data_IF_279943244082
#
_entry.id   IF_279943244082
#
_cell.length_a   1.000
_cell.length_b   1.000
_cell.length_c   1.000
_cell.angle_alpha   90.00
_cell.angle_beta   90.00
_cell.angle_gamma   90.00
#
_symmetry.space_group_name_H-M   'P 1'
#
loop_
_entity.id
_entity.type
_entity.pdbx_description
1 polymer ?
#
# COMPACT_ATOMS: atom_id res chain seq x y z
N UNK A 1 20.74 2.24 12.95
CA UNK A 1 20.41 3.29 12.24
C UNK A 1 19.37 2.92 10.94
N UNK A 2 19.25 1.55 10.58
CA UNK A 2 18.55 1.82 9.10
C UNK A 2 16.77 1.32 9.30
N UNK A 3 16.36 0.84 10.39
CA UNK A 3 15.52 0.71 10.97
C UNK A 3 14.49 1.85 11.61
N UNK A 4 15.19 3.47 12.17
CA UNK A 4 14.63 4.52 12.09
C UNK A 4 14.10 4.81 10.68
N UNK A 5 15.43 4.64 10.00
CA UNK A 5 14.74 5.75 8.60
C UNK A 5 13.73 4.79 7.91
N UNK A 6 13.21 4.15 8.16
CA UNK A 6 12.04 3.01 7.42
C UNK A 6 10.90 2.86 8.17
N UNK A 7 11.17 3.38 9.62
CA UNK A 7 9.67 3.87 10.34
C UNK A 7 9.45 5.34 9.80
N UNK A 8 10.63 6.66 9.81
CA UNK A 8 10.45 7.66 9.56
C UNK A 8 9.50 8.13 8.27
N UNK A 9 10.02 6.85 7.08
CA UNK A 9 9.55 7.26 5.25
C UNK A 9 8.89 6.60 5.97
N UNK A 10 8.35 5.71 6.36
CA UNK A 10 6.77 4.40 6.64
C UNK A 10 5.54 5.51 7.05
N UNK A 11 6.01 6.64 8.20
CA UNK A 11 5.06 7.69 8.65
C UNK A 11 5.28 8.72 7.86
N UNK A 12 5.87 9.03 6.78
CA UNK A 12 5.78 10.13 6.02
C UNK A 12 5.24 9.69 4.64
N UNK A 13 5.14 8.74 4.02
CA UNK A 13 4.24 7.95 3.07
C UNK A 13 3.00 7.86 3.60
N UNK A 14 2.42 7.72 4.70
CA UNK A 14 1.14 7.64 5.18
C UNK A 14 0.89 8.80 5.62
N UNK A 15 1.43 9.53 5.66
CA UNK A 15 0.75 11.07 6.18
C UNK A 15 0.55 11.84 4.63
N UNK A 16 1.72 11.58 3.75
CA UNK A 16 1.73 11.96 2.25
C UNK A 16 0.25 11.66 1.63
N UNK A 17 0.44 10.44 1.77
CA UNK A 17 -1.23 9.71 1.27
C UNK A 17 -2.67 10.20 2.07
N UNK A 18 -2.67 10.43 3.31
CA UNK A 18 -3.90 10.85 3.42
C UNK A 18 -3.93 12.64 2.68
N UNK A 19 -2.95 13.11 3.12
CA UNK A 19 -2.74 14.92 2.30
C UNK A 19 -3.08 14.75 0.50
N UNK A 20 -2.43 13.52 0.11
CA UNK A 20 -3.13 13.39 -1.35
C UNK A 20 -4.48 13.07 -1.52
N UNK A 21 -5.10 12.06 -0.67
CA UNK A 21 -6.36 11.69 -1.20
C UNK A 21 -7.70 13.01 -0.33
N UNK A 22 -7.23 13.62 0.70
CA UNK A 22 -7.80 14.42 0.99
C UNK A 22 -8.31 16.06 0.73
N UNK A 23 -6.73 16.34 0.34
CA UNK A 23 -6.39 17.46 -0.38
C UNK A 23 -6.04 17.93 -2.10
N UNK A 24 -5.58 16.99 -2.37
CA UNK A 24 -4.86 16.79 -3.65
C UNK A 24 -6.11 16.05 -4.73
N UNK A 25 -6.46 15.12 -4.13
CA UNK A 25 -7.20 14.50 -5.66
C UNK A 25 -8.40 13.55 -4.62
N UNK A 26 -9.32 14.04 -4.02
CA UNK A 26 -10.42 13.51 -3.47
C UNK A 26 -11.19 12.26 -4.51
N UNK A 27 -11.49 12.75 -5.45
CA UNK A 27 -12.14 11.85 -6.57
C UNK A 27 -11.65 11.01 -7.28
N UNK A 28 -9.94 10.72 -6.70
CA UNK A 28 -9.19 9.79 -7.38
C UNK A 28 -9.57 8.42 -6.81
N UNK A 29 -9.89 8.14 -5.92
CA UNK A 29 -10.79 6.80 -5.24
C UNK A 29 -12.00 6.38 -6.20
N UNK A 30 -12.47 7.10 -6.22
CA UNK A 30 -13.78 7.10 -6.92
C UNK A 30 -13.69 6.98 -8.43
N UNK A 31 -13.29 8.07 -8.94
CA UNK A 31 -12.71 7.72 -10.65
C UNK A 31 -11.96 6.00 -10.70
N UNK A 32 -11.23 5.86 -10.23
CA UNK A 32 -10.05 4.49 -10.32
C UNK A 32 -11.30 3.45 -10.18
N UNK A 33 -11.77 3.39 -9.10
CA UNK A 33 -12.76 2.18 -8.89
C UNK A 33 -13.90 2.51 -10.18
N UNK A 34 -14.64 3.70 -10.35
CA UNK A 34 -15.72 3.48 -11.75
C UNK A 34 -14.47 3.09 -13.16
N UNK A 35 -13.56 3.65 -13.07
CA UNK A 35 -13.09 2.59 -14.45
C UNK A 35 -12.71 1.68 -14.60
N UNK A 36 -12.08 1.22 -12.84
CA UNK A 36 -11.55 -0.41 -12.78
C UNK A 36 -12.77 -1.62 -12.68
N UNK A 37 -13.69 -1.26 -12.79
CA UNK A 37 -15.61 -1.56 -12.94
C UNK A 37 -15.71 -1.67 -14.30
N UNK A 38 -15.73 -0.51 -14.87
CA UNK A 38 -15.89 -0.39 -15.97
C UNK A 38 -15.22 -1.70 -17.26
N UNK A 39 -13.93 -2.16 -16.79
CA UNK A 39 -12.63 -2.51 -17.59
C UNK A 39 -13.34 -4.30 -17.07
N UNK A 40 -13.40 -4.22 -15.97
CA UNK A 40 -13.66 -5.72 -15.08
C UNK A 40 -15.28 -6.26 -15.91
N UNK A 41 -16.34 -5.19 -15.80
CA UNK A 41 -17.81 -5.89 -16.85
C UNK A 41 -17.40 -6.41 -18.09
N UNK A 42 -16.17 -5.54 -19.09
CA UNK A 42 -16.29 -5.66 -20.68
C UNK A 42 -15.02 -7.14 -20.29
N UNK A 43 -14.61 -7.56 -19.37
CA UNK A 43 -13.43 -8.70 -19.53
C UNK A 43 -14.05 -10.06 -18.70
N UNK A 44 -14.96 -10.09 -17.71
CA UNK A 44 -15.22 -11.13 -17.03
C UNK A 44 -16.40 -11.60 -17.44
N UNK A 45 -17.27 -12.88 -17.40
CA UNK A 45 -18.67 -13.26 -17.30
C UNK A 45 -19.28 -13.14 -16.41
N UNK A 46 -20.24 -12.84 -16.40
CA UNK A 46 -21.61 -11.75 -15.48
C UNK A 46 -21.27 -12.48 -13.74
N UNK A 47 -21.03 -13.68 -14.21
CA UNK A 47 -21.04 -15.05 -12.61
C UNK A 47 -19.08 -14.31 -11.36
N UNK A 48 -18.55 -14.19 -12.89
CA UNK A 48 -17.35 -13.73 -12.01
C UNK A 48 -17.22 -12.24 -11.88
N UNK A 49 -18.04 -11.38 -12.71
CA UNK A 49 -17.75 -9.50 -12.71
C UNK A 49 -18.41 -9.64 -11.30
N UNK A 50 -19.79 -10.36 -10.39
CA UNK A 50 -20.29 -9.85 -8.92
C UNK A 50 -19.54 -10.15 -8.12
N UNK A 51 -18.64 -11.48 -8.50
CA UNK A 51 -17.56 -12.10 -7.23
C UNK A 51 -16.47 -10.18 -6.98
N UNK A 52 -16.14 -10.39 -7.95
CA UNK A 52 -14.77 -9.18 -7.88
C UNK A 52 -15.25 -7.80 -7.75
N UNK A 53 -16.57 -7.19 -8.09
CA UNK A 53 -17.45 -6.64 -7.55
C UNK A 53 -17.39 -6.07 -6.47
N UNK A 54 -18.40 -7.05 -5.59
CA UNK A 54 -18.22 -7.28 -4.02
C UNK A 54 -16.60 -7.27 -3.41
N UNK A 55 -15.85 -7.63 -3.71
CA UNK A 55 -14.31 -7.66 -3.27
C UNK A 55 -13.82 -6.09 -3.46
N UNK A 56 -13.60 -5.64 -4.64
CA UNK A 56 -13.58 -4.29 -5.34
C UNK A 56 -13.86 -3.08 -4.15
N UNK A 57 -15.55 -3.31 -3.68
CA UNK A 57 -16.15 -2.26 -3.04
C UNK A 57 -15.48 -2.35 -1.93
N UNK A 58 -15.40 -4.08 -1.17
CA UNK A 58 -15.06 -3.85 0.16
C UNK A 58 -13.64 -3.28 -0.11
N UNK A 59 -12.80 -3.74 -0.68
CA UNK A 59 -11.28 -2.17 -0.93
C UNK A 59 -11.50 -1.25 -1.21
N UNK A 60 -12.35 -0.85 -2.22
CA UNK A 60 -12.64 0.85 -2.09
C UNK A 60 -13.36 1.17 -0.21
N UNK A 61 -13.96 0.71 0.55
CA UNK A 61 -14.33 0.62 1.89
C UNK A 61 -13.30 1.23 2.26
N UNK A 62 -11.97 0.15 2.90
CA UNK A 62 -10.86 0.54 3.14
C UNK A 62 -9.66 1.32 3.07
N UNK A 63 -10.03 1.99 1.35
CA UNK A 63 -9.17 2.75 1.44
C UNK A 63 -9.15 4.11 1.39
N UNK A 64 -11.16 4.00 1.14
CA UNK A 64 -11.67 5.40 1.35
C UNK A 64 -11.50 5.92 2.82
N UNK A 65 -11.41 4.89 4.13
CA UNK A 65 -10.96 5.47 5.06
C UNK A 65 -9.84 5.94 5.12
N UNK A 66 -9.24 7.30 5.51
CA UNK A 66 -8.21 7.81 5.30
C UNK A 66 -6.84 7.29 6.75
N UNK A 67 -7.78 6.98 7.96
CA UNK A 67 -6.97 6.37 8.85
C UNK A 67 -6.15 5.21 8.29
N UNK A 68 -7.57 4.28 7.53
CA UNK A 68 -7.46 2.83 7.20
C UNK A 68 -6.15 2.75 5.80
N UNK A 69 -6.16 3.93 4.75
CA UNK A 69 -5.39 4.18 4.02
C UNK A 69 -3.81 4.45 4.87
N UNK A 70 -3.82 5.08 5.69
CA UNK A 70 -2.63 5.87 6.58
C UNK A 70 -1.90 4.23 6.68
N UNK A 71 -2.51 3.58 7.70
CA UNK A 71 -1.93 2.52 8.39
C UNK A 71 -1.54 1.19 7.55
N UNK A 72 -2.45 1.39 6.17
CA UNK A 72 -1.88 0.52 5.40
C UNK A 72 -0.71 0.81 4.50
N UNK A 73 -0.62 1.77 4.11
CA UNK A 73 0.36 1.90 3.55
C UNK A 73 1.49 2.47 4.01
N UNK A 74 1.72 2.71 5.56
CA UNK A 74 2.59 2.82 6.47
C UNK A 74 2.98 1.59 6.60
N UNK A 75 2.13 0.83 7.36
CA UNK A 75 2.38 -0.35 7.43
C UNK A 75 3.15 -1.52 6.42
N UNK A 76 3.14 -1.58 4.70
CA UNK A 76 3.70 -2.26 3.56
C UNK A 76 4.63 -1.35 3.61
N UNK A 77 5.46 0.07 3.51
CA UNK A 77 6.19 0.47 3.79
C UNK A 77 6.92 0.24 4.85
N UNK A 78 6.85 0.33 5.69
CA UNK A 78 7.57 -0.19 7.15
C UNK A 78 8.17 -1.71 7.14
N UNK A 79 7.00 -3.11 6.06
CA UNK A 79 7.92 -4.05 6.26
C UNK A 79 8.39 -4.60 4.98
N UNK A 80 8.48 -3.52 4.10
CA UNK A 80 9.49 -3.57 3.01
C UNK A 80 10.65 -2.89 3.84
N UNK A 81 10.65 -1.96 4.40
CA UNK A 81 12.24 -1.96 4.95
C UNK A 81 12.64 -2.33 5.97
N UNK A 82 11.92 -3.33 6.73
CA UNK A 82 12.25 -3.91 7.44
C UNK A 82 13.16 -4.89 6.60
N UNK A 83 12.51 -5.86 5.83
CA UNK A 83 12.94 -7.05 5.27
C UNK A 83 14.32 -6.27 4.65
N UNK A 84 14.45 -5.18 3.54
CA UNK A 84 15.39 -5.00 3.29
C UNK A 84 16.80 -4.86 4.64
N UNK A 85 16.55 -4.26 5.69
CA UNK A 85 17.46 -3.91 6.65
C UNK A 85 18.02 -5.34 7.15
N UNK A 86 17.01 -6.17 7.33
CA UNK A 86 17.17 -7.72 7.65
C UNK A 86 17.90 -8.48 6.83
N UNK A 87 17.91 -8.30 5.41
CA UNK A 87 18.87 -8.47 4.32
C UNK A 87 19.92 -8.29 4.24
N UNK A 88 19.90 -6.81 4.37
CA UNK A 88 21.58 -6.03 4.81
C UNK A 88 22.27 -6.34 6.14
N UNK A 89 21.51 -7.10 7.31
CA UNK A 89 22.31 -7.38 8.28
C UNK A 89 22.98 -8.52 8.22
N UNK A 90 21.84 -9.59 7.63
CA UNK A 90 22.70 -10.81 7.29
C UNK A 90 23.39 -11.02 6.15
N UNK A 91 23.91 -10.25 5.43
CA UNK A 91 24.97 -10.01 4.31
C UNK A 91 25.75 -9.36 5.05
N UNK A 92 25.92 -8.45 6.10
CA UNK A 92 26.81 -7.90 6.62
C UNK A 92 27.65 -8.92 7.38
N UNK A 93 27.17 -9.49 8.18
CA UNK A 93 27.51 -10.77 9.31
C UNK A 93 28.48 -11.58 8.61
N UNK A 94 28.37 -11.66 7.46
CA UNK A 94 29.55 -12.90 6.52
C UNK A 94 30.98 -11.90 6.56
N UNK A 95 30.95 -11.06 6.96
CA UNK A 95 32.56 -9.85 6.55
C UNK A 95 32.88 -10.16 8.20
N UNK A 96 32.78 -10.54 9.21
CA UNK A 96 33.47 -10.68 10.67
C UNK A 96 33.89 -11.83 10.81
N UNK A 97 34.71 -12.54 9.96
CA UNK A 97 35.50 -13.91 10.04
C UNK A 97 36.53 -13.91 9.75
N UNK A 98 37.35 -13.19 9.27
CA UNK A 98 39.31 -13.18 9.21
C UNK A 98 39.68 -11.60 8.99
N UNK A 99 40.31 -11.41 10.47
CA UNK A 99 42.38 -10.96 9.98
C UNK A 99 42.17 -10.53 11.88
#
# INVERSE_FOLDING_TARGET
>A
MRLAISFITALAFGVLDVIYIKYINPDFTEEYYTRSLAKLEETLPAAEFEIERVKMESQKELFMSPVMSFILMSMTVFVIGFIISLLSAMILQRKKITT
#
